data_IF_726043063259
#
_entry.id   IF_726043063259
#
_cell.length_a   1.000
_cell.length_b   1.000
_cell.length_c   1.000
_cell.angle_alpha   90.00
_cell.angle_beta   90.00
_cell.angle_gamma   90.00
#
_symmetry.space_group_name_H-M   'P 1'
#
loop_
_entity.id
_entity.type
_entity.pdbx_description
1 polymer ?
#
# COMPACT_ATOMS: atom_id res chain seq x y z
N UNK A 1 -31.88 -35.96 -12.99
CA UNK A 1 -31.59 -34.70 -12.11
C UNK A 1 -30.84 -34.72 -11.12
N UNK A 2 -29.54 -34.31 -10.73
CA UNK A 2 -29.42 -33.55 -9.74
C UNK A 2 -28.59 -32.57 -10.42
N UNK A 3 -28.95 -31.23 -9.25
CA UNK A 3 -28.39 -29.86 -9.49
C UNK A 3 -27.12 -29.75 -9.02
N UNK A 4 -26.51 -29.37 -10.10
CA UNK A 4 -24.95 -28.71 -10.24
C UNK A 4 -25.23 -27.88 -9.90
N UNK A 5 -24.89 -26.56 -8.93
CA UNK A 5 -24.80 -25.31 -8.53
C UNK A 5 -23.25 -25.54 -8.29
N UNK A 6 -22.72 -25.12 -9.41
CA UNK A 6 -22.96 -23.37 -9.66
C UNK A 6 -21.98 -22.41 -8.93
N UNK A 7 -20.57 -22.39 -8.68
CA UNK A 7 -19.46 -21.73 -7.98
C UNK A 7 -18.73 -22.03 -9.15
N UNK A 8 -17.77 -21.03 -9.83
CA UNK A 8 -16.33 -20.97 -10.56
C UNK A 8 -15.25 -20.90 -9.80
N UNK A 9 -14.10 -21.14 -10.15
CA UNK A 9 -13.14 -20.88 -9.44
C UNK A 9 -13.00 -19.38 -8.46
N UNK A 10 -13.47 -19.20 -7.10
CA UNK A 10 -13.85 -18.23 -6.55
C UNK A 10 -12.12 -17.85 -5.98
N UNK A 11 -11.82 -16.21 -6.75
CA UNK A 11 -10.91 -15.98 -5.97
C UNK A 11 -11.30 -16.37 -4.77
N UNK A 12 -9.92 -17.00 -4.25
CA UNK A 12 -9.72 -17.30 -2.31
C UNK A 12 -8.86 -15.78 -2.44
N UNK A 13 -9.95 -15.09 -1.38
CA UNK A 13 -9.21 -13.85 -1.04
C UNK A 13 -8.44 -14.61 -0.03
N UNK A 14 -7.09 -14.88 -0.46
CA UNK A 14 -6.42 -15.01 0.65
C UNK A 14 -6.88 -14.85 2.47
N UNK A 15 -7.15 -15.78 2.97
CA UNK A 15 -7.49 -15.62 4.20
C UNK A 15 -6.34 -15.56 5.02
N UNK A 16 -6.02 -14.34 5.61
CA UNK A 16 -4.94 -14.04 5.88
C UNK A 16 -4.53 -14.54 7.56
N UNK A 17 -5.17 -15.40 8.11
CA UNK A 17 -5.20 -16.23 9.34
C UNK A 17 -3.93 -17.75 9.10
N UNK A 18 -4.06 -18.19 7.76
CA UNK A 18 -3.01 -19.48 7.09
C UNK A 18 -1.69 -19.38 7.36
N UNK A 19 -1.69 -18.04 6.64
CA UNK A 19 -0.24 -17.56 6.00
C UNK A 19 0.99 -17.13 6.57
N UNK A 20 1.99 -17.28 7.09
CA UNK A 20 3.04 -17.20 7.79
C UNK A 20 3.36 -15.49 7.39
N UNK A 21 4.09 -14.90 8.46
CA UNK A 21 4.60 -13.58 8.53
C UNK A 21 5.18 -13.62 7.01
N UNK A 22 6.38 -14.28 6.55
CA UNK A 22 6.96 -13.96 5.52
C UNK A 22 5.95 -14.08 4.07
N UNK A 23 4.83 -14.38 3.85
CA UNK A 23 3.91 -14.38 3.03
C UNK A 23 3.70 -12.89 2.80
N UNK A 24 3.02 -12.52 4.42
CA UNK A 24 2.58 -11.06 4.49
C UNK A 24 3.53 -9.98 3.77
N UNK A 25 4.96 -10.31 4.24
CA UNK A 25 6.03 -9.37 3.81
C UNK A 25 6.73 -9.71 2.01
N UNK A 26 6.01 -10.68 1.65
CA UNK A 26 6.08 -10.99 -0.11
C UNK A 26 4.48 -10.03 -0.53
N UNK A 27 3.92 -10.22 0.42
CA UNK A 27 2.60 -9.23 -0.09
C UNK A 27 2.89 -7.73 -0.46
N UNK A 28 3.55 -7.36 0.99
CA UNK A 28 3.62 -6.08 0.98
C UNK A 28 4.68 -5.44 -0.23
N UNK A 29 6.13 -6.30 -0.18
CA UNK A 29 6.97 -5.96 -1.23
C UNK A 29 6.23 -5.63 -3.10
N UNK A 30 5.58 -7.06 -3.20
CA UNK A 30 4.65 -6.82 -4.16
C UNK A 30 4.55 -5.43 -4.41
N UNK A 31 3.46 -5.48 -3.76
CA UNK A 31 2.42 -4.31 -3.81
C UNK A 31 3.27 -2.97 -3.87
N UNK A 32 4.38 -2.78 -3.14
CA UNK A 32 5.83 -1.47 -3.13
C UNK A 32 6.10 -1.96 -4.89
N UNK A 33 6.81 -2.91 -5.04
CA UNK A 33 6.69 -2.59 -6.59
C UNK A 33 6.16 -2.96 -7.67
N UNK A 34 4.73 -2.63 -7.40
CA UNK A 34 3.74 -2.17 -8.25
C UNK A 34 3.43 -0.53 -8.25
N UNK A 35 3.42 -0.04 -6.71
CA UNK A 35 3.40 1.61 -6.85
C UNK A 35 4.19 2.30 -7.41
N UNK A 36 5.80 1.75 -7.29
CA UNK A 36 6.62 1.92 -8.33
C UNK A 36 6.41 1.96 -9.79
N UNK A 37 6.09 0.65 -10.01
CA UNK A 37 5.92 0.45 -11.31
C UNK A 37 4.89 1.51 -11.99
N UNK A 38 4.01 1.49 -11.21
CA UNK A 38 2.40 2.25 -11.89
C UNK A 38 3.23 4.29 -11.82
N UNK A 39 4.19 4.55 -10.59
CA UNK A 39 4.68 5.85 -10.76
C UNK A 39 5.72 5.98 -12.22
N UNK A 40 6.71 4.88 -12.14
CA UNK A 40 7.44 5.12 -13.58
C UNK A 40 6.77 4.97 -15.05
N UNK A 41 5.68 4.44 -14.90
CA UNK A 41 4.56 4.00 -16.57
C UNK A 41 2.96 4.80 -16.40
N UNK A 42 3.27 6.29 -15.79
CA UNK A 42 1.79 7.01 -15.59
C UNK A 42 1.77 7.19 -16.67
N UNK A 43 0.24 6.88 -16.78
CA UNK A 43 -0.83 7.15 -17.88
C UNK A 43 -1.07 8.90 -18.12
N UNK A 44 -0.59 9.83 -17.68
CA UNK A 44 -1.34 11.15 -17.64
C UNK A 44 -1.41 11.07 -16.35
N UNK A 45 -2.02 12.90 -15.85
CA UNK A 45 -1.79 13.39 -14.41
C UNK A 45 -3.41 12.98 -13.70
N UNK A 46 -3.93 12.29 -14.53
CA UNK A 46 -5.19 11.74 -13.59
C UNK A 46 -5.03 10.28 -13.28
N UNK A 47 -3.98 9.60 -13.81
CA UNK A 47 -3.56 7.99 -13.40
C UNK A 47 -4.12 7.79 -11.87
N UNK A 48 -5.00 6.99 -11.55
CA UNK A 48 -4.93 6.92 -10.00
C UNK A 48 -4.39 5.45 -9.66
N UNK A 49 -3.54 4.73 -10.12
CA UNK A 49 -3.42 3.17 -10.28
C UNK A 49 -2.54 3.41 -8.94
N UNK A 50 -1.45 4.40 -8.68
CA UNK A 50 -0.52 4.25 -7.60
C UNK A 50 -1.34 4.58 -6.15
N UNK A 51 -2.52 5.38 -6.21
CA UNK A 51 -3.31 5.47 -5.31
C UNK A 51 -3.98 4.64 -4.90
N UNK A 52 -4.50 3.74 -5.30
CA UNK A 52 -5.41 2.54 -5.16
C UNK A 52 -4.88 1.22 -5.12
N UNK A 53 -2.94 1.30 -5.66
CA UNK A 53 -2.24 0.21 -4.66
C UNK A 53 -1.79 0.95 -3.58
N UNK A 54 -1.47 2.36 -3.08
CA UNK A 54 -1.05 2.66 -1.88
C UNK A 54 -2.66 2.37 -0.17
N UNK A 55 -3.67 2.49 -1.02
CA UNK A 55 -4.53 1.77 -0.33
C UNK A 55 -4.63 0.58 -0.14
N UNK A 56 -4.50 -0.46 -0.69
CA UNK A 56 -4.20 -2.12 -0.67
C UNK A 56 -3.17 -1.88 0.17
N UNK A 57 -2.15 -1.11 -0.13
CA UNK A 57 -0.25 -1.65 0.68
C UNK A 57 -1.37 -1.12 2.48
N UNK A 58 -1.69 -0.09 3.26
CA UNK A 58 -2.57 0.37 3.77
C UNK A 58 -3.54 -0.55 4.83
N UNK A 59 -4.22 -1.25 3.67
CA UNK A 59 -4.85 -2.57 3.91
C UNK A 59 -4.47 -3.59 4.67
N UNK A 60 -2.90 -4.10 4.11
CA UNK A 60 -2.14 -4.90 4.54
C UNK A 60 -1.90 -4.66 5.80
N UNK A 61 -1.76 -3.81 6.80
CA UNK A 61 -1.33 -3.50 7.86
C UNK A 61 -2.33 -3.92 9.27
N UNK A 62 -1.59 -4.85 9.76
CA UNK A 62 -2.51 -5.72 10.79
C UNK A 62 -3.16 -5.14 11.86
N UNK A 63 -2.44 -4.00 12.04
CA UNK A 63 -3.13 -3.13 13.45
C UNK A 63 -4.30 -2.27 12.64
N UNK A 64 -5.00 -2.08 13.32
CA UNK A 64 -6.41 -1.20 13.32
C UNK A 64 -7.04 0.02 13.12
N UNK A 65 -5.48 0.78 14.26
CA UNK A 65 -5.17 2.21 14.58
C UNK A 65 -4.60 2.45 13.77
N UNK A 66 -3.65 1.99 13.81
CA UNK A 66 -2.16 2.53 12.80
C UNK A 66 -3.18 2.86 11.47
N UNK A 67 -3.91 1.56 10.67
CA UNK A 67 -4.49 1.49 9.73
C UNK A 67 -5.70 2.71 9.31
N UNK A 68 -6.13 2.97 10.42
CA UNK A 68 -7.26 4.17 10.36
C UNK A 68 -6.46 5.41 10.48
N UNK A 69 -5.79 5.84 11.10
CA UNK A 69 -4.34 6.81 11.12
C UNK A 69 -4.22 6.97 9.18
N UNK A 70 -3.43 6.27 8.79
CA UNK A 70 -2.54 6.34 7.46
C UNK A 70 -4.02 6.44 6.57
N UNK A 71 -5.01 5.88 6.67
CA UNK A 71 -6.01 6.37 5.91
C UNK A 71 -6.59 7.96 6.49
N UNK A 72 -6.65 8.37 7.47
CA UNK A 72 -7.20 9.66 7.67
C UNK A 72 -6.12 10.48 7.05
N UNK A 73 -4.44 10.07 7.02
CA UNK A 73 -3.74 11.18 6.83
C UNK A 73 -3.88 11.11 5.49
N UNK A 74 -4.05 10.61 4.69
CA UNK A 74 -4.10 9.96 2.97
C UNK A 74 -4.97 11.09 2.90
N UNK A 75 -6.49 10.68 3.40
CA UNK A 75 -7.79 11.96 2.87
C UNK A 75 -7.27 12.80 3.46
N UNK A 76 -7.13 13.40 4.77
CA UNK A 76 -7.05 14.77 4.58
C UNK A 76 -5.73 15.26 3.65
N UNK A 77 -4.53 14.97 3.68
CA UNK A 77 -3.83 15.20 2.46
C UNK A 77 -4.67 15.54 0.97
N UNK A 78 -5.26 14.70 0.97
CA UNK A 78 -5.41 14.60 -0.65
C UNK A 78 -6.96 15.89 -0.73
N UNK A 79 -7.02 16.20 0.43
CA UNK A 79 -8.15 17.04 0.39
C UNK A 79 -7.63 18.77 0.58
N UNK A 80 -6.35 18.45 1.25
CA UNK A 80 -5.51 19.78 1.11
C UNK A 80 -4.96 20.17 -0.19
N UNK A 81 -4.59 19.19 -0.70
CA UNK A 81 -3.64 19.54 -2.09
C UNK A 81 -5.11 19.43 -3.24
N UNK A 82 -5.89 19.19 -3.43
CA UNK A 82 -7.06 19.94 -3.91
C UNK A 82 -7.67 21.16 -3.44
N UNK A 83 -7.12 21.60 -2.42
CA UNK A 83 -7.62 22.72 -2.50
C UNK A 83 -6.61 23.49 -2.89
N UNK A 84 -5.20 23.45 -2.85
CA UNK A 84 -4.00 24.06 -3.07
C UNK A 84 -4.10 24.24 -4.59
N UNK A 85 -3.89 23.00 -5.32
CA UNK A 85 -3.19 23.08 -6.72
C UNK A 85 -4.46 23.16 -7.42
N UNK A 86 -4.91 24.08 -8.27
CA UNK A 86 -5.71 24.55 -9.02
C UNK A 86 -5.53 23.50 -10.64
N UNK A 87 -4.06 23.56 -10.75
CA UNK A 87 -3.49 22.82 -12.25
C UNK A 87 -3.19 20.84 -11.43
N UNK A 88 -3.87 20.13 -12.91
CA UNK A 88 -4.06 19.24 -12.79
C UNK A 88 -2.68 18.43 -12.46
N UNK A 89 -1.33 18.80 -12.98
CA UNK A 89 -0.22 18.55 -13.38
C UNK A 89 0.58 18.56 -11.93
N UNK A 90 0.59 19.74 -11.59
CA UNK A 90 1.13 19.99 -9.91
C UNK A 90 0.23 19.28 -8.76
N UNK A 91 -1.03 19.03 -9.61
CA UNK A 91 -1.94 18.09 -7.90
C UNK A 91 -1.35 16.54 -8.34
N UNK A 92 -1.40 16.27 -9.41
CA UNK A 92 -0.84 14.58 -9.73
C UNK A 92 0.61 14.73 -9.32
N UNK A 93 1.22 15.25 -9.64
CA UNK A 93 2.99 15.33 -9.08
C UNK A 93 2.83 15.75 -7.27
N UNK A 94 1.90 16.15 -6.93
CA UNK A 94 1.98 16.30 -5.56
C UNK A 94 0.97 14.79 -4.60
N UNK A 95 0.70 14.58 -5.53
CA UNK A 95 -0.53 13.48 -5.00
C UNK A 95 0.85 12.08 -5.41
N UNK A 96 1.70 11.89 -6.18
CA UNK A 96 2.48 10.93 -6.20
C UNK A 96 3.71 10.77 -4.78
N UNK A 97 3.90 12.44 -5.09
CA UNK A 97 4.64 12.42 -3.52
C UNK A 97 4.15 12.18 -2.27
N UNK A 98 3.15 12.12 -2.16
CA UNK A 98 2.39 11.87 -1.25
C UNK A 98 2.04 10.35 -1.30
N UNK A 99 2.07 9.63 -2.36
CA UNK A 99 1.89 8.22 -2.31
C UNK A 99 3.08 7.21 -2.27
N UNK A 100 4.20 8.54 -2.70
CA UNK A 100 5.41 7.68 -2.50
C UNK A 100 5.88 7.75 -0.41
N UNK A 101 5.53 8.91 0.40
CA UNK A 101 5.87 8.94 1.81
C UNK A 101 4.93 8.33 2.38
N UNK A 102 3.50 7.72 2.26
CA UNK A 102 2.97 7.06 2.73
C UNK A 102 2.88 5.35 2.54
N UNK A 103 3.45 5.06 1.71
CA UNK A 103 4.35 3.75 1.06
C UNK A 103 5.80 3.80 1.61
N UNK A 104 6.48 4.16 2.01
CA UNK A 104 7.69 4.29 2.94
C UNK A 104 6.74 4.31 4.71
N UNK A 105 5.98 4.87 4.66
CA UNK A 105 5.37 4.60 6.79
C UNK A 105 5.13 3.31 6.59
N UNK A 106 4.21 2.87 5.34
CA UNK A 106 3.68 1.30 5.53
C UNK A 106 5.14 0.51 5.52
N UNK A 107 6.44 0.90 4.99
CA UNK A 107 7.32 0.05 5.02
C UNK A 107 8.13 0.10 6.22
N UNK A 108 7.80 1.05 7.20
CA UNK A 108 8.68 1.16 8.06
C UNK A 108 8.04 0.25 9.04
N UNK A 109 6.40 0.00 9.11
CA UNK A 109 5.76 -0.20 9.87
C UNK A 109 6.00 -1.80 10.28
N UNK A 110 6.21 -2.60 8.86
CA UNK A 110 6.64 -4.16 8.49
C UNK A 110 7.68 -3.96 9.08
N UNK A 111 8.55 -3.24 8.61
CA UNK A 111 10.53 -3.48 9.08
C UNK A 111 10.21 -3.40 10.42
N UNK A 112 9.41 -2.87 11.23
CA UNK A 112 9.64 -3.07 12.60
C UNK A 112 8.36 -4.44 13.44
N UNK A 113 7.38 -4.50 12.30
CA UNK A 113 6.46 -5.67 12.84
C UNK A 113 7.56 -7.25 12.61
N UNK A 114 8.40 -7.03 11.85
CA UNK A 114 9.51 -8.49 11.50
C UNK A 114 10.36 -7.96 12.00
N UNK A 115 11.36 -7.14 13.33
CA UNK A 115 11.84 -7.43 13.80
C UNK A 115 12.87 -7.01 13.03
N UNK A 116 13.23 -6.53 12.03
CA UNK A 116 14.69 -5.78 10.90
C UNK A 116 14.74 -4.48 11.71
N UNK A 117 14.25 -4.01 13.16
CA UNK A 117 14.30 -3.03 13.71
C UNK A 117 15.11 -3.79 14.88
N UNK A 118 15.33 -4.73 14.90
CA UNK A 118 16.23 -5.46 15.68
C UNK A 118 17.51 -5.47 15.19
N UNK A 119 18.46 -4.37 15.58
CA UNK A 119 20.04 -3.60 15.60
C UNK A 119 20.90 -4.56 14.33
N UNK A 120 20.79 -4.27 13.82
CA UNK A 120 21.66 -4.14 12.44
C UNK A 120 23.31 -4.31 13.73
N UNK A 121 23.90 -5.05 14.45
CA UNK A 121 25.62 -4.77 14.79
C UNK A 121 26.52 -4.96 13.90
N UNK A 122 27.04 -3.92 13.54
CA UNK A 122 27.99 -3.95 12.81
C UNK A 122 28.95 -4.07 13.61
N UNK A 123 29.16 -6.11 13.54
CA UNK A 123 30.37 -5.92 13.86
C UNK A 123 31.72 -5.49 13.50
N UNK A 124 32.15 -4.66 14.51
CA UNK A 124 33.57 -4.45 13.61
C UNK A 124 34.76 -5.11 13.50
N UNK A 125 34.80 -5.57 12.26
CA UNK A 125 35.71 -5.85 11.27
C UNK A 125 37.37 -5.09 11.30
#
# INVERSE_FOLDING_TARGET
>A
MNEQSGAGPGLELDIPGKIGPESYLTSVMITIGKIDESILDLKGSTDRRPYYLLRQLIARVPDDEIRRELFGLVETELTRLKEEFSNNDEHGRAVLELVSVIAGECVAYFDEYIGIARKQVISKV
#
